data_IF_625276473102
#
_entry.id   IF_625276473102
#
_cell.length_a   1.000
_cell.length_b   1.000
_cell.length_c   1.000
_cell.angle_alpha   90.00
_cell.angle_beta   90.00
_cell.angle_gamma   90.00
#
_symmetry.space_group_name_H-M   'P 1'
#
loop_
_entity.id
_entity.type
_entity.pdbx_description
1 polymer ?
#
# COMPACT_ATOMS: atom_id res chain seq x y z
N UNK A 1 67.23 -18.61 8.66
CA UNK A 1 65.84 -19.13 8.51
C UNK A 1 64.53 -18.11 8.61
N UNK A 2 64.65 -17.20 9.39
CA UNK A 2 63.99 -16.15 9.19
C UNK A 2 63.48 -15.85 8.05
N UNK A 3 63.88 -15.24 7.07
CA UNK A 3 63.60 -14.65 5.65
C UNK A 3 62.97 -15.58 4.87
N UNK A 4 63.08 -17.34 4.97
CA UNK A 4 62.28 -18.45 4.15
C UNK A 4 60.82 -18.20 4.73
N UNK A 5 60.98 -18.28 5.81
CA UNK A 5 59.43 -18.54 6.66
C UNK A 5 58.45 -17.06 6.48
N UNK A 6 59.46 -16.10 6.05
CA UNK A 6 58.27 -14.87 6.20
C UNK A 6 57.75 -15.41 4.37
N UNK A 7 58.56 -15.47 3.33
CA UNK A 7 58.47 -15.56 2.13
C UNK A 7 57.09 -16.27 1.73
N UNK A 8 57.13 -17.81 2.84
CA UNK A 8 56.21 -18.64 2.52
C UNK A 8 55.10 -18.53 3.27
N UNK A 9 55.15 -17.58 4.51
CA UNK A 9 54.02 -17.20 5.19
C UNK A 9 52.95 -16.03 3.90
N UNK A 10 53.25 -15.10 3.69
CA UNK A 10 53.18 -14.18 2.22
C UNK A 10 52.68 -14.75 1.11
N UNK A 11 53.06 -15.74 0.53
CA UNK A 11 52.31 -16.65 -0.40
C UNK A 11 51.12 -17.69 0.00
N UNK A 12 51.51 -17.97 0.91
CA UNK A 12 50.45 -18.59 1.28
C UNK A 12 48.86 -17.85 1.81
N UNK A 13 49.34 -16.46 1.94
CA UNK A 13 47.91 -15.10 2.27
C UNK A 13 47.75 -15.06 0.74
N UNK A 14 48.23 -14.63 -0.23
CA UNK A 14 47.80 -14.40 -1.39
C UNK A 14 46.95 -15.38 -2.20
N UNK A 15 47.14 -16.82 -1.72
CA UNK A 15 46.45 -17.26 -2.48
C UNK A 15 44.94 -17.91 -1.45
N UNK A 16 44.88 -17.63 -0.55
CA UNK A 16 43.51 -17.61 -0.08
C UNK A 16 42.66 -16.44 0.09
N UNK A 17 43.03 -15.24 -0.65
CA UNK A 17 42.98 -14.33 -1.50
C UNK A 17 41.87 -14.29 -2.86
N UNK A 18 42.82 -15.82 -3.43
CA UNK A 18 42.24 -16.25 -4.69
C UNK A 18 41.02 -16.90 -5.07
N UNK A 19 40.54 -17.38 -4.05
CA UNK A 19 39.83 -18.99 -3.69
C UNK A 19 38.33 -17.78 -3.16
N UNK A 20 38.11 -16.59 -2.63
CA UNK A 20 36.82 -16.03 -2.55
C UNK A 20 36.20 -15.39 -3.86
N UNK A 21 36.44 -15.54 -4.97
CA UNK A 21 35.98 -15.09 -6.06
C UNK A 21 35.18 -15.90 -6.82
N UNK A 22 35.01 -17.43 -6.66
CA UNK A 22 34.10 -18.31 -7.37
C UNK A 22 33.13 -18.60 -7.22
N UNK A 23 31.74 -17.76 -7.00
CA UNK A 23 30.80 -18.09 -7.43
C UNK A 23 29.59 -16.81 -8.07
N UNK A 24 29.55 -17.20 -9.60
CA UNK A 24 28.43 -16.79 -10.08
C UNK A 24 27.55 -17.21 -9.64
N UNK A 25 27.12 -16.29 -8.35
CA UNK A 25 25.67 -16.44 -7.85
C UNK A 25 24.91 -15.46 -9.03
N UNK A 26 24.35 -16.17 -9.95
CA UNK A 26 23.46 -15.91 -10.82
C UNK A 26 22.57 -14.88 -10.08
N UNK A 27 22.15 -13.94 -9.65
CA UNK A 27 20.75 -13.62 -8.84
C UNK A 27 20.14 -13.98 -8.87
N UNK A 28 19.68 -14.68 -7.58
CA UNK A 28 17.96 -15.82 -7.55
C UNK A 28 17.45 -14.64 -7.40
N UNK A 29 16.61 -13.67 -7.81
CA UNK A 29 15.67 -12.59 -7.68
C UNK A 29 14.95 -13.18 -6.75
N UNK A 30 14.62 -13.14 -5.75
CA UNK A 30 14.12 -13.20 -4.80
C UNK A 30 12.47 -12.98 -4.92
N UNK A 31 11.92 -14.33 -4.80
CA UNK A 31 10.34 -13.70 -5.24
C UNK A 31 9.49 -12.35 -4.75
N UNK A 32 10.07 -11.67 -3.43
CA UNK A 32 10.47 -10.91 -2.45
C UNK A 32 11.02 -9.15 -3.45
N UNK A 33 12.22 -9.46 -3.80
CA UNK A 33 12.53 -8.31 -4.59
C UNK A 33 11.73 -8.22 -6.17
N UNK A 34 11.19 -9.32 -6.66
CA UNK A 34 10.01 -9.33 -7.77
C UNK A 34 8.69 -8.21 -7.36
N UNK A 35 8.30 -8.89 -5.75
CA UNK A 35 7.27 -8.70 -5.57
C UNK A 35 7.33 -6.83 -5.24
N UNK A 36 8.99 -6.41 -4.66
CA UNK A 36 9.17 -5.13 -4.21
C UNK A 36 9.25 -4.52 -5.31
N UNK A 37 10.08 -4.50 -6.38
CA UNK A 37 10.17 -3.92 -7.83
C UNK A 37 8.45 -3.67 -8.23
N UNK A 38 7.96 -4.58 -8.42
CA UNK A 38 6.25 -4.54 -9.05
C UNK A 38 5.52 -3.60 -8.36
N UNK A 39 5.72 -3.53 -6.76
CA UNK A 39 5.18 -2.03 -6.27
C UNK A 39 5.29 -0.88 -6.20
N UNK A 40 7.04 -0.55 -6.82
CA UNK A 40 7.65 0.64 -7.11
C UNK A 40 7.14 0.99 -8.76
N UNK A 41 7.13 -0.30 -9.21
CA UNK A 41 6.70 0.19 -10.80
C UNK A 41 5.26 0.67 -10.97
N UNK A 42 4.12 0.00 -9.83
CA UNK A 42 2.99 0.42 -9.76
C UNK A 42 2.76 2.35 -9.22
N UNK A 43 3.57 2.12 -8.07
CA UNK A 43 3.89 3.58 -7.91
C UNK A 43 4.28 4.70 -8.83
N UNK A 44 5.18 4.13 -9.41
CA UNK A 44 5.56 4.91 -10.94
C UNK A 44 4.70 5.20 -11.92
N UNK A 45 3.75 4.54 -12.12
CA UNK A 45 2.49 4.65 -13.23
C UNK A 45 1.68 5.37 -12.81
N UNK A 46 0.96 5.35 -11.20
CA UNK A 46 -0.06 5.96 -11.20
C UNK A 46 0.48 7.49 -10.82
N UNK A 47 1.62 7.56 -10.50
CA UNK A 47 2.40 9.13 -10.13
C UNK A 47 2.17 10.13 -12.33
N UNK A 48 2.46 8.90 -13.18
CA UNK A 48 2.56 9.59 -14.59
C UNK A 48 1.07 9.55 -14.56
N UNK A 49 -0.01 9.17 -14.39
CA UNK A 49 -0.85 9.26 -14.91
C UNK A 49 -1.92 10.29 -14.34
N UNK A 50 -1.45 10.46 -13.08
CA UNK A 50 -2.08 11.65 -12.16
C UNK A 50 -1.46 13.43 -12.70
N UNK A 51 -0.03 12.89 -13.25
CA UNK A 51 0.29 14.75 -14.14
C UNK A 51 -0.18 14.44 -15.00
N UNK A 52 -1.09 13.42 -15.89
CA UNK A 52 -1.70 13.32 -17.52
C UNK A 52 -3.16 13.96 -17.37
N UNK A 53 -3.63 14.17 -16.02
CA UNK A 53 -5.35 14.95 -15.86
C UNK A 53 -5.20 16.14 -16.60
N UNK A 54 -6.07 16.36 -17.58
CA UNK A 54 -6.68 17.39 -17.93
C UNK A 54 -6.45 18.57 -17.48
N UNK A 55 -5.70 19.84 -17.40
CA UNK A 55 -5.98 21.02 -16.68
C UNK A 55 -7.10 21.27 -16.75
N UNK A 56 -7.99 21.71 -16.27
CA UNK A 56 -9.07 22.63 -16.90
C UNK A 56 -8.75 24.07 -17.89
N UNK A 57 -8.48 24.27 -18.86
CA UNK A 57 -8.21 25.28 -19.76
C UNK A 57 -10.11 26.12 -19.22
N UNK A 58 -9.61 27.05 -18.98
CA UNK A 58 -10.58 28.07 -19.07
C UNK A 58 -11.52 28.08 -20.28
N UNK A 59 -12.44 28.16 -20.41
CA UNK A 59 -13.72 27.99 -21.34
C UNK A 59 -13.76 29.64 -21.89
N UNK A 60 -13.58 30.10 -22.49
CA UNK A 60 -14.06 31.79 -22.56
C UNK A 60 -15.35 32.02 -22.92
N UNK A 61 -16.18 32.70 -22.72
CA UNK A 61 -17.33 33.29 -22.20
C UNK A 61 -17.88 33.47 -23.84
N UNK A 62 -18.73 32.38 -24.04
CA UNK A 62 -19.47 32.21 -25.25
C UNK A 62 -20.85 32.91 -25.23
N UNK A 63 -20.50 33.90 -26.02
CA UNK A 63 -21.83 35.00 -26.52
C UNK A 63 -22.46 34.12 -27.03
N UNK A 64 -24.01 33.96 -26.31
CA UNK A 64 -25.52 33.21 -27.21
C UNK A 64 -26.10 34.14 -28.55
N UNK A 65 -26.13 33.87 -29.61
CA UNK A 65 -26.62 34.56 -30.64
C UNK A 65 -28.05 33.56 -30.14
N UNK A 66 -29.55 34.09 -30.35
CA UNK A 66 -30.94 33.65 -30.71
C UNK A 66 -30.85 32.91 -31.44
N UNK A 67 -31.23 31.54 -32.20
CA UNK A 67 -31.74 30.76 -33.36
C UNK A 67 -33.02 31.42 -33.47
N UNK A 68 -33.55 32.08 -35.05
CA UNK A 68 -34.62 31.92 -35.53
C UNK A 68 -35.21 30.42 -35.75
N UNK A 69 -36.53 30.37 -35.83
CA UNK A 69 -36.93 29.25 -36.77
C UNK A 69 -37.07 28.38 -38.11
N UNK A 70 -36.74 27.52 -37.88
CA UNK A 70 -37.38 26.33 -39.06
C UNK A 70 -37.46 24.91 -38.79
N UNK A 71 -38.58 23.96 -38.40
CA UNK A 71 -38.28 22.75 -38.86
C UNK A 71 -38.49 22.32 -40.33
N UNK A 72 -37.49 21.27 -40.71
CA UNK A 72 -37.10 20.28 -41.54
C UNK A 72 -37.81 18.97 -41.16
N UNK A 73 -38.23 18.43 -42.06
CA UNK A 73 -38.44 16.97 -41.82
C UNK A 73 -37.54 15.66 -41.17
N UNK A 74 -37.95 15.41 -40.17
CA UNK A 74 -37.14 14.10 -39.67
C UNK A 74 -37.25 12.80 -40.67
N UNK A 75 -35.95 12.84 -41.67
CA UNK A 75 -35.99 11.00 -41.84
C UNK A 75 -35.48 10.57 -40.83
N UNK A 76 -36.58 9.15 -40.35
CA UNK A 76 -35.68 8.05 -39.60
C UNK A 76 -35.13 7.42 -39.20
N UNK A 77 -34.06 7.23 -39.23
CA UNK A 77 -32.81 6.27 -39.38
C UNK A 77 -33.25 5.01 -38.59
N UNK A 78 -33.16 3.52 -38.53
CA UNK A 78 -33.04 2.78 -38.09
C UNK A 78 -32.51 2.61 -36.32
N UNK A 79 -33.22 2.68 -35.51
CA UNK A 79 -32.57 2.63 -34.32
C UNK A 79 -32.28 0.95 -34.45
N UNK A 80 -30.79 1.02 -34.24
CA UNK A 80 -30.18 -0.08 -33.67
C UNK A 80 -30.53 -0.54 -32.28
N UNK A 81 -30.32 -1.94 -31.94
CA UNK A 81 -30.94 -2.56 -30.62
C UNK A 81 -29.98 -2.08 -29.71
N UNK A 82 -30.18 -1.57 -28.37
CA UNK A 82 -29.24 -1.04 -27.32
C UNK A 82 -28.48 -2.48 -27.39
N UNK A 83 -26.68 -1.88 -27.07
CA UNK A 83 -25.46 -2.96 -26.86
C UNK A 83 -26.08 -2.91 -25.26
N UNK A 84 -25.91 -4.17 -24.68
CA UNK A 84 -25.84 -4.84 -23.76
C UNK A 84 -24.36 -3.90 -23.07
N UNK A 85 -24.75 -2.83 -22.32
CA UNK A 85 -23.75 -2.40 -21.28
C UNK A 85 -23.29 -3.59 -20.67
N UNK A 86 -21.91 -3.94 -20.73
CA UNK A 86 -21.37 -4.82 -19.82
C UNK A 86 -21.00 -4.25 -18.88
N UNK A 87 -21.30 -4.63 -17.41
CA UNK A 87 -20.98 -4.15 -16.54
C UNK A 87 -19.89 -3.88 -16.49
N UNK A 88 -19.36 -2.28 -16.48
CA UNK A 88 -17.82 -2.47 -16.02
C UNK A 88 -17.60 -2.48 -14.52
N UNK A 89 -16.81 -3.46 -14.40
CA UNK A 89 -15.70 -3.60 -12.83
C UNK A 89 -15.54 -2.38 -12.38
N UNK A 90 -16.37 -1.75 -11.34
CA UNK A 90 -15.88 -0.51 -11.26
C UNK A 90 -14.40 -0.72 -10.15
N UNK A 91 -13.72 0.44 -10.96
CA UNK A 91 -11.98 -0.27 -10.17
C UNK A 91 -12.49 -0.13 -9.03
N UNK A 92 -12.39 -1.26 -8.01
CA UNK A 92 -11.92 -1.24 -6.77
C UNK A 92 -11.41 -0.38 -6.25
N UNK A 93 -12.29 1.08 -4.88
CA UNK A 93 -12.25 1.68 -4.47
C UNK A 93 -10.65 1.82 -3.85
N UNK A 94 -9.32 2.33 -4.21
CA UNK A 94 -8.23 2.05 -3.71
C UNK A 94 -8.20 3.02 -2.17
N UNK A 95 -8.21 1.85 -1.33
CA UNK A 95 -8.43 2.29 0.10
C UNK A 95 -7.09 2.85 0.71
N UNK A 96 -6.20 3.66 0.00
CA UNK A 96 -4.86 4.22 0.62
C UNK A 96 -4.83 5.65 0.66
N UNK A 97 -6.62 6.27 0.88
CA UNK A 97 -6.40 7.41 1.23
C UNK A 97 -5.88 8.23 3.26
N UNK A 98 -5.05 9.33 3.14
CA UNK A 98 -4.59 9.60 4.45
C UNK A 98 -6.34 10.23 4.63
N UNK A 99 -6.40 9.66 6.29
CA UNK A 99 -7.63 10.10 6.99
C UNK A 99 -7.69 11.68 7.43
N UNK A 100 -8.64 12.35 6.83
CA UNK A 100 -9.33 13.30 7.04
C UNK A 100 -9.31 14.05 8.59
N UNK A 101 -9.32 15.37 9.03
CA UNK A 101 -9.54 15.66 9.94
C UNK A 101 -10.09 15.07 11.47
N UNK A 102 -11.55 15.27 10.04
CA UNK A 102 -12.69 14.93 10.66
C UNK A 102 -13.56 14.12 10.12
N UNK A 103 -13.34 12.92 10.50
CA UNK A 103 -14.08 12.01 9.22
C UNK A 103 -15.64 11.49 9.77
N UNK A 104 -16.40 11.44 8.61
CA UNK A 104 -17.60 11.63 8.56
C UNK A 104 -18.60 10.16 8.89
N UNK A 105 -17.81 9.39 8.92
CA UNK A 105 -18.03 7.90 9.32
C UNK A 105 -17.65 7.62 11.01
N UNK A 106 -18.28 6.44 11.55
CA UNK A 106 -18.20 6.12 13.03
C UNK A 106 -17.13 5.97 13.70
N UNK A 107 -16.48 6.74 14.74
CA UNK A 107 -14.69 5.84 15.03
C UNK A 107 -15.46 5.20 16.15
N UNK A 108 -13.90 4.17 15.83
CA UNK A 108 -14.19 3.15 17.11
C UNK A 108 -12.44 3.71 18.13
N UNK A 109 -12.53 2.97 19.36
CA UNK A 109 -11.31 2.79 19.84
C UNK A 109 -10.20 1.76 19.61
N UNK A 110 -9.00 1.49 19.44
CA UNK A 110 -8.43 0.58 19.40
C UNK A 110 -6.92 0.78 20.24
N UNK A 111 -6.42 -0.09 20.76
CA UNK A 111 -5.42 -0.32 21.17
C UNK A 111 -4.16 -1.23 20.62
N UNK A 112 -2.94 -0.33 20.24
CA UNK A 112 -1.79 -1.39 19.46
C UNK A 112 -0.95 -1.65 20.13
N UNK A 113 -0.35 -3.12 20.48
CA UNK A 113 0.44 -3.58 21.21
C UNK A 113 1.62 -4.00 20.42
N UNK A 114 2.78 -3.32 20.74
CA UNK A 114 3.65 -3.93 19.80
C UNK A 114 4.45 -4.98 21.26
N UNK A 115 4.21 -6.62 20.62
CA UNK A 115 4.96 -7.55 21.41
C UNK A 115 6.51 -7.93 20.40
N UNK A 116 6.73 -7.12 19.22
CA UNK A 116 8.03 -7.63 19.26
C UNK A 116 9.04 -7.36 19.60
N UNK A 117 10.14 -7.93 19.57
CA UNK A 117 11.29 -7.23 20.70
C UNK A 117 12.05 -5.92 20.04
N UNK A 118 11.26 -5.15 18.85
CA UNK A 118 12.05 -4.20 18.04
C UNK A 118 10.64 -2.89 18.22
N UNK A 119 10.98 -2.01 17.33
CA UNK A 119 10.16 -1.13 17.36
C UNK A 119 9.12 -1.47 15.60
N UNK A 120 7.92 -1.15 15.34
CA UNK A 120 7.71 -1.62 14.27
C UNK A 120 6.64 -0.15 13.56
N UNK A 121 6.50 -0.61 12.75
CA UNK A 121 5.86 0.46 11.90
C UNK A 121 4.81 -0.52 10.97
N UNK A 122 3.17 0.24 11.76
CA UNK A 122 2.32 -0.44 11.44
C UNK A 122 1.65 0.45 10.37
N UNK A 123 1.04 -0.25 9.24
CA UNK A 123 0.22 0.35 8.17
C UNK A 123 -1.24 -0.48 8.49
N UNK A 124 -2.04 0.22 8.62
CA UNK A 124 -3.53 -0.21 9.24
C UNK A 124 -4.64 -0.07 8.11
N UNK A 125 -4.57 -0.36 6.99
CA UNK A 125 -5.62 -0.44 5.93
C UNK A 125 -6.96 -0.60 5.90
N UNK A 126 -7.79 -0.03 5.60
CA UNK A 126 -9.61 -0.07 4.95
C UNK A 126 -9.39 -1.41 3.80
N UNK A 127 -9.89 -2.35 3.89
CA UNK A 127 -10.21 -3.50 2.79
C UNK A 127 -11.53 -2.92 2.18
N UNK A 128 -12.71 -2.07 2.32
CA UNK A 128 -13.52 -1.30 2.23
C UNK A 128 -13.96 -0.24 2.47
N UNK A 129 -14.99 0.37 2.18
CA UNK A 129 -15.06 1.96 1.88
C UNK A 129 -16.27 1.76 3.11
N UNK A 130 -16.76 2.58 3.86
CA UNK A 130 -17.44 2.87 5.17
C UNK A 130 -19.01 3.13 4.55
N UNK A 131 -19.70 3.29 5.12
CA UNK A 131 -21.65 3.68 4.61
C UNK A 131 -21.42 5.31 3.98
N UNK A 132 -20.25 5.86 4.10
CA UNK A 132 -19.86 7.55 3.63
C UNK A 132 -19.08 7.30 2.69
N UNK A 133 -18.72 5.98 1.96
CA UNK A 133 -17.73 6.19 1.28
C UNK A 133 -16.40 6.90 1.36
N UNK A 134 -16.08 6.49 2.73
CA UNK A 134 -14.75 7.01 3.34
C UNK A 134 -13.77 5.94 3.35
N UNK A 135 -12.20 5.51 2.96
CA UNK A 135 -11.72 4.36 2.70
C UNK A 135 -10.16 5.10 3.07
N UNK A 136 -9.70 4.70 4.61
CA UNK A 136 -8.12 4.91 4.70
C UNK A 136 -7.73 4.33 5.44
N UNK A 137 -5.91 4.69 4.98
CA UNK A 137 -4.86 3.70 5.57
C UNK A 137 -3.91 4.62 6.65
N UNK A 138 -4.04 3.83 8.10
CA UNK A 138 -3.43 4.64 9.07
C UNK A 138 -2.05 4.08 9.34
N UNK A 139 -0.88 5.11 9.72
CA UNK A 139 0.00 4.72 10.06
C UNK A 139 0.47 4.76 11.37
N UNK A 140 1.29 4.08 12.22
CA UNK A 140 1.62 4.08 13.37
C UNK A 140 2.96 3.77 13.29
N UNK A 141 3.71 4.63 14.35
CA UNK A 141 5.24 4.03 14.71
C UNK A 141 5.53 3.56 16.33
N UNK A 142 5.52 2.50 16.55
CA UNK A 142 5.81 1.56 17.93
C UNK A 142 7.16 1.30 18.73
N UNK A 143 7.39 1.88 19.71
CA UNK A 143 8.44 1.11 20.12
C UNK A 143 8.30 -0.24 20.51
N UNK A 144 9.43 -0.93 20.92
CA UNK A 144 9.56 -2.46 21.40
C UNK A 144 8.62 -2.44 22.44
N UNK A 145 7.29 -3.18 22.93
CA UNK A 145 6.42 -3.39 24.02
C UNK A 145 5.63 -2.07 24.47
N UNK A 146 5.78 -0.92 23.24
CA UNK A 146 4.82 -0.47 23.29
C UNK A 146 3.04 -0.84 23.12
N UNK A 147 2.31 0.08 24.07
CA UNK A 147 0.85 -0.14 23.85
C UNK A 147 0.47 1.93 23.55
N UNK A 148 -0.46 1.60 22.17
CA UNK A 148 -0.75 2.53 21.27
C UNK A 148 -2.45 3.14 21.51
N UNK A 149 -2.95 3.67 21.76
CA UNK A 149 -4.28 4.02 21.47
C UNK A 149 -4.91 5.15 20.68
N UNK A 150 -5.62 4.64 19.88
CA UNK A 150 -5.59 5.40 18.93
C UNK A 150 -7.29 5.27 18.48
N UNK A 151 -7.92 6.11 17.49
CA UNK A 151 -9.61 6.37 17.18
C UNK A 151 -9.28 6.12 15.59
N UNK A 152 -9.92 5.00 15.20
CA UNK A 152 -9.74 4.75 13.80
C UNK A 152 -11.81 4.73 13.06
N UNK A 153 -11.25 4.88 12.09
CA UNK A 153 -13.55 4.18 11.50
C UNK A 153 -13.65 3.11 11.79
N UNK A 154 -14.92 2.97 12.28
CA UNK A 154 -15.64 1.65 11.96
C UNK A 154 -15.24 0.99 10.59
N UNK A 155 -14.88 -0.33 10.66
CA UNK A 155 -14.63 -0.58 9.33
C UNK A 155 -13.80 -2.22 9.27
N UNK A 156 -13.45 -2.89 8.32
CA UNK A 156 -12.72 -3.76 8.04
C UNK A 156 -11.56 -3.81 7.72
N UNK A 157 -10.39 -4.41 8.06
CA UNK A 157 -9.00 -3.81 8.05
C UNK A 157 -8.31 -4.63 8.18
N UNK A 158 -6.73 -4.46 7.27
CA UNK A 158 -5.85 -5.21 6.73
C UNK A 158 -4.97 -4.60 7.78
N UNK A 159 -3.59 -5.32 8.23
CA UNK A 159 -2.22 -4.46 8.92
C UNK A 159 -1.19 -5.63 8.45
N UNK A 160 -0.04 -4.45 7.83
CA UNK A 160 0.90 -5.13 7.27
C UNK A 160 1.94 -4.06 8.68
N UNK A 161 3.06 -4.53 9.15
CA UNK A 161 4.05 -4.08 10.49
C UNK A 161 5.67 -4.50 9.82
N UNK A 162 6.18 -3.00 9.26
CA UNK A 162 7.59 -3.82 9.20
C UNK A 162 8.34 -3.73 10.32
N UNK A 163 8.72 -4.50 11.52
CA UNK A 163 9.23 -4.97 12.41
C UNK A 163 10.95 -4.36 12.03
N UNK A 164 11.68 -3.80 12.70
CA UNK A 164 13.17 -3.41 12.81
C UNK A 164 13.89 -4.46 13.37
N UNK A 165 15.00 -4.09 13.70
CA UNK A 165 15.89 -4.95 14.43
C UNK A 165 17.07 -5.46 13.54
N UNK A 166 17.95 -6.75 14.05
CA UNK A 166 19.25 -7.17 13.54
C UNK A 166 18.18 -8.21 12.09
N UNK A 167 17.16 -8.91 12.78
CA UNK A 167 16.49 -9.97 12.03
C UNK A 167 15.39 -9.15 11.33
N UNK A 168 15.54 -7.95 11.38
CA UNK A 168 13.90 -7.93 10.76
C UNK A 168 13.17 -7.86 9.97
N UNK A 169 11.87 -7.88 10.08
CA UNK A 169 10.48 -9.09 9.98
C UNK A 169 9.70 -8.41 8.87
N UNK A 170 8.47 -8.74 8.55
CA UNK A 170 6.84 -8.38 7.97
C UNK A 170 6.20 -9.38 8.38
N UNK A 171 5.07 -8.60 9.62
CA UNK A 171 4.29 -8.96 10.03
C UNK A 171 2.86 -8.66 9.36
N UNK A 172 2.16 -9.12 9.40
CA UNK A 172 0.38 -9.21 8.56
C UNK A 172 -0.32 -9.91 9.25
N UNK A 173 -2.19 -9.67 8.79
CA UNK A 173 -2.82 -9.97 9.29
C UNK A 173 -3.15 -11.26 8.56
N UNK A 174 -2.39 -11.62 7.24
CA UNK A 174 -2.86 -13.02 6.62
C UNK A 174 -3.85 -12.92 5.76
N UNK A 175 -4.93 -13.75 5.79
CA UNK A 175 -5.87 -13.90 5.47
C UNK A 175 -7.09 -13.90 6.70
N UNK A 176 -7.26 -13.11 7.55
CA UNK A 176 -8.12 -12.92 8.32
C UNK A 176 -8.36 -11.13 8.23
N UNK A 177 -9.60 -10.60 8.11
CA UNK A 177 -9.52 -9.34 8.19
C UNK A 177 -9.84 -8.67 9.72
N UNK A 178 -9.69 -7.71 10.14
CA UNK A 178 -9.90 -7.41 11.14
C UNK A 178 -10.85 -6.71 11.01
N UNK A 179 -12.27 -6.65 11.75
CA UNK A 179 -13.23 -6.35 11.59
C UNK A 179 -14.22 -4.92 12.96
N UNK A 180 -13.78 -4.10 12.91
CA UNK A 180 -13.84 -2.63 14.13
C UNK A 180 -15.15 -2.28 13.82
N UNK A 181 -16.10 -2.59 14.58
CA UNK A 181 -17.65 -2.16 13.98
C UNK A 181 -18.29 -1.39 15.38
N UNK A 182 -18.10 -2.19 16.51
CA UNK A 182 -18.90 -1.34 18.13
C UNK A 182 -17.95 -0.51 18.44
N UNK A 183 -18.46 0.76 18.26
CA UNK A 183 -17.84 2.19 18.95
C UNK A 183 -17.76 2.16 20.68
N UNK A 184 -18.80 1.19 21.30
CA UNK A 184 -18.60 0.82 22.76
C UNK A 184 -17.73 0.00 23.30
N UNK A 185 -16.63 -1.00 22.27
CA UNK A 185 -15.66 -1.73 22.88
C UNK A 185 -14.01 -1.24 21.95
N UNK A 186 -13.14 -1.93 23.49
CA UNK A 186 -11.70 -1.35 22.83
C UNK A 186 -11.14 -2.37 21.81
N UNK A 187 -11.24 -2.53 20.77
CA UNK A 187 -10.49 -3.40 20.48
C UNK A 187 -8.64 -3.33 20.46
N UNK A 188 -8.53 -4.87 20.73
CA UNK A 188 -7.21 -4.49 21.06
C UNK A 188 -6.02 -5.47 20.14
N UNK A 189 -5.46 -4.97 19.50
CA UNK A 189 -4.73 -5.44 17.86
C UNK A 189 -3.49 -5.46 18.33
N UNK A 190 -2.61 -6.78 18.03
CA UNK A 190 -1.23 -7.42 18.98
C UNK A 190 0.05 -7.58 17.47
N UNK A 191 0.72 -6.90 17.44
CA UNK A 191 1.80 -6.40 16.52
C UNK A 191 2.79 -7.48 17.27
N UNK A 192 3.26 -8.96 16.34
CA UNK A 192 3.93 -9.84 16.65
C UNK A 192 5.34 -9.57 15.49
N UNK A 193 6.16 -10.16 15.48
CA UNK A 193 7.10 -10.49 14.53
C UNK A 193 6.62 -11.19 13.45
N UNK A 194 5.63 -11.67 13.46
CA UNK A 194 5.19 -12.37 12.30
C UNK A 194 3.89 -12.06 11.78
N UNK A 195 2.96 -11.36 12.83
CA UNK A 195 1.69 -11.28 12.89
C UNK A 195 1.13 -10.07 13.32
N UNK A 196 -0.35 -9.64 12.27
CA UNK A 196 -0.91 -8.41 13.47
C UNK A 196 -2.57 -9.30 13.57
N UNK A 197 -2.84 -9.45 14.41
CA UNK A 197 -4.13 -10.16 15.37
C UNK A 197 -4.38 -9.70 15.76
N UNK A 198 -6.04 -9.87 16.30
CA UNK A 198 -6.74 -9.30 17.42
C UNK A 198 -5.70 -10.04 18.60
N UNK A 199 -5.80 -9.52 19.57
CA UNK A 199 -5.54 -10.22 20.77
C UNK A 199 -6.72 -11.01 21.99
#
# INVERSE_FOLDING_TARGET
MKQKFLIAMTVLATLVVSACGGADATPEISAEDIASTAVAQAWLAMTQTAAAAPTATPLPPTFTPQPTNTPAPLVLLPTLPPATVGVMATPTADCVLIPEPEPKGAQVNVEFYNQADSSANLSFGMNFPNDKNECYAYSFTLGAGDVFPARVLAGCYYGWAWIGGTDGSIAKSGDKILCLTDANIIYKILITAERVDFK
#
